data_IF_329086050803
#
_entry.id   IF_329086050803
#
_cell.length_a   1.000
_cell.length_b   1.000
_cell.length_c   1.000
_cell.angle_alpha   90.00
_cell.angle_beta   90.00
_cell.angle_gamma   90.00
#
_symmetry.space_group_name_H-M   'P 1'
#
loop_
_entity.id
_entity.type
_entity.pdbx_description
1 polymer ?
#
# COMPACT_ATOMS: atom_id res chain seq x y z
N UNK A 1 2.34 -17.56 10.44
CA UNK A 1 2.09 -16.40 9.13
C UNK A 1 3.62 -16.31 8.74
N UNK A 2 3.36 -16.47 6.81
CA UNK A 2 4.77 -16.29 6.44
C UNK A 2 4.82 -14.66 6.38
N UNK A 3 5.66 -13.91 6.39
CA UNK A 3 6.04 -12.10 6.43
C UNK A 3 6.87 -12.22 5.22
N UNK A 4 6.79 -12.86 4.21
CA UNK A 4 7.79 -12.84 3.07
C UNK A 4 7.20 -11.82 1.82
N UNK A 5 6.33 -11.34 2.26
CA UNK A 5 5.35 -10.25 1.18
C UNK A 5 5.97 -8.82 1.08
N UNK A 6 6.06 -8.48 0.16
CA UNK A 6 6.35 -6.86 0.20
C UNK A 6 5.00 -6.38 -0.71
N UNK A 7 4.39 -5.47 -0.26
CA UNK A 7 3.03 -4.90 -1.00
C UNK A 7 4.15 -3.57 -1.18
N UNK A 8 4.08 -2.56 -2.33
CA UNK A 8 4.30 -1.34 -2.86
C UNK A 8 3.00 -0.39 -2.99
N UNK A 9 2.77 0.25 -2.74
CA UNK A 9 1.34 1.03 -3.47
C UNK A 9 2.30 2.59 -3.63
N UNK A 10 1.19 2.67 -5.06
CA UNK A 10 1.25 4.19 -5.67
C UNK A 10 0.34 4.80 -5.28
N UNK A 11 0.21 6.05 -4.65
CA UNK A 11 -1.09 6.89 -4.31
C UNK A 11 -0.84 8.43 -5.16
N UNK A 12 -1.57 8.61 -5.70
CA UNK A 12 -1.51 10.14 -6.99
C UNK A 12 -1.93 11.46 -6.08
N UNK A 13 -1.94 12.16 -6.40
CA UNK A 13 -1.91 13.49 -6.05
C UNK A 13 -3.50 13.70 -5.83
N UNK A 14 -3.51 14.57 -4.36
CA UNK A 14 -4.95 14.69 -3.58
C UNK A 14 -6.13 13.40 -3.60
N UNK A 15 -5.88 12.54 -3.66
CA UNK A 15 -7.04 11.72 -3.80
C UNK A 15 -8.14 12.08 -2.76
N UNK A 16 -9.32 12.48 -3.00
CA UNK A 16 -10.31 12.26 -2.03
C UNK A 16 -10.48 11.23 -0.47
N UNK A 17 -9.59 9.74 -1.75
CA UNK A 17 -9.24 8.24 -0.80
C UNK A 17 -8.17 8.44 0.28
N UNK A 18 -7.71 9.44 0.71
CA UNK A 18 -6.31 9.01 2.08
C UNK A 18 -7.60 8.82 3.36
N UNK A 19 -8.52 9.26 3.74
CA UNK A 19 -9.09 9.07 4.05
C UNK A 19 -9.76 7.33 4.12
N UNK A 20 -10.48 6.66 3.32
CA UNK A 20 -10.30 5.31 3.28
C UNK A 20 -8.99 4.55 2.94
N UNK A 21 -8.08 4.86 1.95
CA UNK A 21 -6.82 4.11 2.28
C UNK A 21 -6.24 4.45 3.77
N UNK A 22 -6.43 5.61 4.84
CA UNK A 22 -6.06 4.80 6.27
C UNK A 22 -7.46 4.29 6.89
N UNK A 23 -8.37 4.34 6.43
CA UNK A 23 -9.11 3.08 6.97
C UNK A 23 -8.56 1.35 6.49
N UNK A 24 -8.56 1.28 5.47
CA UNK A 24 -7.90 -0.20 4.97
C UNK A 24 -6.43 -0.19 5.05
N UNK A 25 -5.52 0.87 5.66
CA UNK A 25 -4.47 0.34 6.37
C UNK A 25 -4.70 -0.17 7.86
N UNK A 26 -5.85 0.33 8.61
CA UNK A 26 -6.55 0.31 10.16
C UNK A 26 -6.73 -1.17 10.25
N UNK A 27 -8.02 -1.08 8.95
CA UNK A 27 -8.92 -2.90 8.27
C UNK A 27 -7.43 -3.82 8.80
N UNK A 28 -5.94 -3.49 7.77
CA UNK A 28 -5.70 -4.69 7.89
C UNK A 28 -4.07 -4.99 8.80
N UNK A 29 -4.23 -3.78 9.82
CA UNK A 29 -3.01 -3.61 10.83
C UNK A 29 -2.86 -5.05 11.37
N UNK A 30 -3.26 -5.82 11.96
CA UNK A 30 -3.13 -7.43 12.26
C UNK A 30 -2.18 -7.89 11.21
N UNK A 31 -2.07 -7.43 9.73
CA UNK A 31 -1.46 -7.98 8.75
C UNK A 31 0.37 -7.16 8.26
N UNK A 32 -0.17 -6.16 8.82
CA UNK A 32 1.10 -5.11 8.14
C UNK A 32 2.16 -4.73 9.79
N UNK A 33 3.65 -5.98 9.18
CA UNK A 33 4.75 -5.43 9.90
C UNK A 33 6.01 -4.18 9.51
N UNK A 34 5.54 -3.56 8.54
CA UNK A 34 6.41 -2.81 8.74
C UNK A 34 5.32 -1.41 7.82
N UNK A 35 5.23 -0.82 7.78
CA UNK A 35 4.54 0.83 6.81
C UNK A 35 5.94 1.80 6.45
N UNK A 36 6.03 2.19 5.97
CA UNK A 36 7.00 3.04 5.19
C UNK A 36 6.32 4.13 4.14
N UNK A 37 6.08 5.14 4.22
CA UNK A 37 5.60 6.53 4.00
C UNK A 37 7.19 7.25 2.77
N UNK A 38 7.34 7.15 0.91
CA UNK A 38 8.02 7.55 0.60
C UNK A 38 7.42 9.30 0.46
N UNK A 39 8.18 9.67 0.06
CA UNK A 39 7.54 11.28 -0.60
C UNK A 39 8.41 10.89 -1.95
N UNK A 40 7.71 11.42 -3.52
CA UNK A 40 8.38 11.75 -4.34
C UNK A 40 9.08 13.12 -4.57
N UNK A 41 10.27 13.15 -4.09
CA UNK A 41 11.37 14.61 -4.12
C UNK A 41 11.70 15.02 -5.48
N UNK A 42 10.63 15.49 -6.26
CA UNK A 42 11.12 15.98 -7.78
C UNK A 42 12.00 17.18 -7.55
N UNK A 43 12.99 17.34 -8.38
CA UNK A 43 13.66 19.22 -7.95
C UNK A 43 12.78 19.80 -8.89
N UNK A 44 12.11 19.07 -9.66
CA UNK A 44 11.84 20.16 -11.23
C UNK A 44 10.05 20.34 -11.35
N UNK A 45 9.64 19.17 -10.39
CA UNK A 45 8.22 19.36 -10.24
C UNK A 45 7.88 18.80 -8.59
N UNK A 46 6.70 19.54 -8.10
CA UNK A 46 5.90 18.85 -6.71
C UNK A 46 5.13 17.55 -7.72
N UNK A 47 5.56 16.62 -7.49
CA UNK A 47 4.68 15.69 -7.49
C UNK A 47 4.32 14.71 -6.88
N UNK A 48 3.02 15.05 -6.66
CA UNK A 48 2.61 14.64 -4.68
C UNK A 48 1.80 13.03 -5.69
N UNK A 49 2.61 13.02 -6.32
CA UNK A 49 2.58 11.03 -6.04
C UNK A 49 3.56 10.47 -4.90
N UNK A 50 2.67 9.66 -3.84
CA UNK A 50 3.60 9.15 -3.12
C UNK A 50 3.69 7.40 -3.12
N UNK A 51 5.00 6.99 -2.35
CA UNK A 51 4.66 5.61 -2.12
C UNK A 51 4.35 5.00 -1.00
N UNK A 52 3.96 3.94 -0.67
CA UNK A 52 3.95 3.09 0.19
C UNK A 52 3.78 1.90 0.51
N UNK A 53 5.16 1.40 1.17
CA UNK A 53 5.99 0.18 1.20
C UNK A 53 5.43 -0.55 2.56
N UNK A 54 5.10 -1.30 2.78
CA UNK A 54 4.39 -2.57 3.43
C UNK A 54 5.25 -3.63 3.35
N UNK A 55 5.72 -4.48 4.69
CA UNK A 55 5.91 -5.57 4.71
C UNK A 55 4.88 -6.29 5.38
N UNK A 56 3.97 -7.42 4.57
CA UNK A 56 2.97 -7.78 5.27
C UNK A 56 3.03 -10.07 5.79
N UNK A 57 2.37 -10.01 6.59
CA UNK A 57 2.32 -11.41 7.19
C UNK A 57 0.46 -11.91 6.72
N UNK A 58 0.54 -13.38 6.00
CA UNK A 58 -0.70 -13.36 5.78
C UNK A 58 -0.44 -14.97 5.20
N UNK A 59 -1.71 -15.54 5.17
CA UNK A 59 -2.06 -16.39 4.13
C UNK A 59 -2.09 -15.56 2.78
N UNK A 60 -2.22 -16.46 1.56
CA UNK A 60 -2.15 -15.94 0.52
C UNK A 60 -3.84 -15.56 -0.05
N UNK A 61 -4.27 -15.71 0.18
CA UNK A 61 -5.49 -15.40 0.23
C UNK A 61 -6.15 -14.67 0.46
N UNK A 62 -5.92 -14.21 2.42
CA UNK A 62 -5.67 -12.71 2.78
C UNK A 62 -5.26 -11.43 2.48
N UNK A 63 -4.00 -12.07 1.93
CA UNK A 63 -2.53 -11.03 1.01
C UNK A 63 -3.51 -10.35 -0.15
N UNK A 64 -3.99 -11.56 -1.12
CA UNK A 64 -4.93 -11.13 -2.67
C UNK A 64 -5.91 -10.29 -2.05
N UNK A 65 -6.83 -10.58 -1.26
CA UNK A 65 -7.91 -10.06 -0.81
C UNK A 65 -7.52 -8.49 -0.67
N UNK A 66 -6.23 -8.29 0.54
CA UNK A 66 -5.76 -6.98 0.58
C UNK A 66 -5.10 -5.99 -0.33
N UNK A 67 -4.61 -6.41 -1.45
CA UNK A 67 -4.34 -6.55 -2.38
C UNK A 67 -5.27 -5.66 -3.57
N UNK A 68 -6.53 -6.47 -3.62
CA UNK A 68 -7.83 -5.87 -4.49
C UNK A 68 -8.28 -5.00 -3.66
N UNK A 69 -8.06 -5.05 -2.58
CA UNK A 69 -9.19 -3.59 -1.86
C UNK A 69 -7.68 -2.38 -1.91
N UNK A 70 -7.18 -2.63 -1.67
CA UNK A 70 -5.90 -1.03 -2.42
C UNK A 70 -6.71 -0.35 -3.88
N UNK A 71 -6.29 -1.52 -4.78
CA UNK A 71 -6.67 -1.40 -6.42
C UNK A 71 -8.47 -1.24 -6.23
N UNK A 72 -9.26 -1.21 -5.36
CA UNK A 72 -10.32 -0.41 -6.03
C UNK A 72 -10.84 0.69 -5.21
N UNK A 73 -9.50 1.52 -4.77
CA UNK A 73 -9.26 2.64 -4.43
C UNK A 73 -8.61 3.32 -5.85
N UNK A 74 -9.64 4.43 -6.44
CA UNK A 74 -9.29 5.47 -7.16
C UNK A 74 -8.28 5.93 -6.84
N UNK A 75 -7.39 6.48 -7.40
CA UNK A 75 -5.79 7.15 -7.56
C UNK A 75 -4.69 6.23 -6.57
N UNK A 76 -4.96 4.79 -6.32
CA UNK A 76 -3.74 3.86 -5.58
C UNK A 76 -3.84 2.59 -6.57
N UNK A 77 -3.06 2.63 -6.55
CA UNK A 77 -2.03 1.01 -7.49
C UNK A 77 -1.51 0.17 -6.63
N UNK A 78 -1.67 -0.97 -6.38
CA UNK A 78 -1.16 -2.03 -5.34
C UNK A 78 -0.22 -3.17 -5.86
N UNK A 79 1.15 -3.16 -5.98
CA UNK A 79 1.72 -4.62 -6.15
C UNK A 79 2.39 -5.44 -5.15
N UNK A 80 2.18 -6.20 -5.41
CA UNK A 80 2.94 -7.18 -4.58
C UNK A 80 4.43 -8.27 -4.77
N UNK A 81 4.83 -8.29 -4.14
CA UNK A 81 6.19 -9.22 -4.77
C UNK A 81 6.01 -10.24 -3.07
N UNK A 82 6.34 -11.67 -3.59
CA UNK A 82 6.45 -12.88 -2.96
C UNK A 82 7.79 -13.08 -2.86
N UNK A 83 8.49 -13.03 -1.65
CA UNK A 83 9.88 -13.33 -1.38
C UNK A 83 9.86 -14.83 -0.99
N UNK A 84 9.20 -15.58 -0.79
CA UNK A 84 9.11 -17.21 -0.67
C UNK A 84 10.16 -17.57 -1.75
#
# INVERSE_FOLDING_TARGET
MNCFYIIGLRVNHRSSNAPKLQQLLTQFGCNIKMRVGLHEVNPDYCSDDGVIMLQVCGDKETLDSMLRSFNDLDGVTAKMMDLN
#
